data_IF_860548846863
#
_entry.id   IF_860548846863
#
_cell.length_a   1.000
_cell.length_b   1.000
_cell.length_c   1.000
_cell.angle_alpha   90.00
_cell.angle_beta   90.00
_cell.angle_gamma   90.00
#
_symmetry.space_group_name_H-M   'P 1'
#
loop_
_entity.id
_entity.type
_entity.pdbx_description
1 polymer ?
#
# COMPACT_ATOMS: atom_id res chain seq x y z
N UNK A 1 7.59 18.95 10.31
CA UNK A 1 6.73 18.67 9.78
C UNK A 1 5.78 17.23 8.69
N UNK A 2 6.37 18.37 7.36
CA UNK A 2 6.13 18.07 6.57
C UNK A 2 6.90 17.44 5.59
N UNK A 3 7.88 17.08 6.20
CA UNK A 3 8.90 16.31 5.92
C UNK A 3 8.58 14.94 6.20
N UNK A 4 8.09 14.85 7.81
CA UNK A 4 8.08 13.15 8.64
C UNK A 4 7.31 12.88 7.52
N UNK A 5 5.93 13.32 7.21
CA UNK A 5 4.37 13.05 6.67
C UNK A 5 4.92 12.61 5.38
N UNK A 6 5.52 13.29 4.91
CA UNK A 6 6.48 13.04 3.10
C UNK A 6 7.06 11.34 3.26
N UNK A 7 7.85 11.31 4.40
CA UNK A 7 8.89 10.34 4.30
C UNK A 7 8.29 8.80 4.85
N UNK A 8 7.14 9.46 6.08
CA UNK A 8 6.12 8.21 5.95
C UNK A 8 4.99 7.61 5.09
N UNK A 9 4.55 8.73 4.66
CA UNK A 9 3.42 7.87 3.19
C UNK A 9 4.38 7.54 2.11
N UNK A 10 5.70 8.24 2.10
CA UNK A 10 6.78 7.37 0.95
C UNK A 10 7.02 5.88 1.06
N UNK A 11 7.19 5.61 2.69
CA UNK A 11 7.69 4.07 3.30
C UNK A 11 6.33 3.41 3.32
N UNK A 12 5.10 4.02 3.17
CA UNK A 12 4.03 2.95 3.43
C UNK A 12 3.63 2.64 1.79
N UNK A 13 3.28 3.69 0.75
CA UNK A 13 3.74 2.81 -0.87
C UNK A 13 4.70 2.11 -1.00
N UNK A 14 5.72 2.32 -0.79
CA UNK A 14 6.56 1.30 -0.64
C UNK A 14 6.46 -0.17 -0.48
N UNK A 15 5.77 -0.41 0.92
CA UNK A 15 5.24 -1.25 1.58
C UNK A 15 4.72 -2.01 0.79
N UNK A 16 3.48 -1.40 -0.04
CA UNK A 16 2.22 -1.81 -0.96
C UNK A 16 2.92 -2.36 -2.05
N UNK A 17 4.40 -2.19 -2.23
CA UNK A 17 4.70 -2.95 -3.89
C UNK A 17 4.66 -4.42 -3.63
N UNK A 18 5.18 -4.90 -2.79
CA UNK A 18 5.10 -6.21 -2.17
C UNK A 18 3.65 -6.81 -2.30
N UNK A 19 2.53 -6.18 -1.94
CA UNK A 19 1.23 -7.09 -2.08
C UNK A 19 1.30 -6.90 -3.54
N UNK A 20 1.06 -5.89 -3.98
CA UNK A 20 0.66 -5.53 -5.78
C UNK A 20 1.47 -6.26 -6.22
N UNK A 21 2.82 -6.81 -6.16
CA UNK A 21 3.91 -7.79 -7.02
C UNK A 21 2.47 -9.20 -6.79
N UNK A 22 2.75 -9.88 -5.29
CA UNK A 22 2.46 -10.80 -5.26
C UNK A 22 0.68 -10.96 -6.11
N UNK A 23 -0.57 -10.03 -5.99
CA UNK A 23 -1.70 -10.10 -6.84
C UNK A 23 -1.25 -10.50 -8.11
N UNK A 24 -0.50 -9.50 -8.83
CA UNK A 24 -0.07 -9.29 -10.46
C UNK A 24 0.24 -10.79 -10.59
N UNK A 25 1.48 -11.58 -10.11
CA UNK A 25 2.27 -12.72 -10.36
C UNK A 25 0.96 -13.81 -9.55
N UNK A 26 -0.12 -13.95 -8.87
CA UNK A 26 -1.45 -14.03 -8.87
C UNK A 26 -2.43 -14.38 -10.00
N UNK A 27 -2.29 -13.64 -11.00
CA UNK A 27 -2.64 -13.27 -12.27
C UNK A 27 -1.76 -14.02 -13.39
N UNK A 28 -0.65 -14.51 -13.17
CA UNK A 28 0.12 -15.28 -13.98
C UNK A 28 1.03 -13.89 -14.76
N UNK A 29 1.09 -12.50 -14.60
CA UNK A 29 1.89 -11.52 -14.90
C UNK A 29 2.89 -11.29 -13.79
N UNK A 30 4.17 -11.31 -14.55
CA UNK A 30 5.36 -10.94 -14.24
C UNK A 30 5.69 -9.49 -13.98
N UNK A 31 6.07 -8.51 -13.48
CA UNK A 31 6.62 -7.06 -13.30
C UNK A 31 8.53 -7.18 -13.28
N UNK A 32 8.85 -6.66 -14.45
CA UNK A 32 10.69 -7.20 -13.91
C UNK A 32 10.85 -5.83 -12.61
N UNK A 33 11.72 -6.39 -12.02
CA UNK A 33 12.38 -6.36 -10.84
C UNK A 33 12.79 -4.57 -10.91
N UNK A 34 13.65 -4.33 -12.51
CA UNK A 34 13.80 -2.75 -12.17
C UNK A 34 12.40 -2.10 -11.87
N UNK A 35 11.22 -2.60 -12.54
CA UNK A 35 10.08 -1.64 -11.71
C UNK A 35 9.21 -1.31 -10.48
N UNK A 36 10.02 -2.80 -9.66
CA UNK A 36 9.55 -3.08 -8.15
C UNK A 36 10.20 -2.21 -7.17
N UNK A 37 11.54 -1.83 -7.28
CA UNK A 37 12.73 -1.23 -6.53
C UNK A 37 13.59 0.21 -6.99
N UNK A 38 13.74 0.48 -6.21
CA UNK A 38 14.55 1.56 -6.12
C UNK A 38 15.93 1.24 -6.58
N UNK A 39 16.60 1.98 -7.18
CA UNK A 39 17.99 2.54 -7.31
C UNK A 39 19.03 1.58 -5.65
N UNK A 40 18.64 2.14 -4.97
CA UNK A 40 19.72 1.40 -3.80
C UNK A 40 19.12 0.13 -3.33
N UNK A 41 18.49 -0.78 -4.20
CA UNK A 41 18.04 -1.86 -3.79
C UNK A 41 17.89 -2.49 -5.18
N UNK A 42 19.02 -1.85 -6.48
CA UNK A 42 19.25 -2.84 -7.56
C UNK A 42 17.67 -2.76 -8.54
N UNK A 43 17.00 -2.08 -8.55
CA UNK A 43 16.06 -1.32 -9.40
C UNK A 43 16.51 -0.38 -10.15
N UNK A 44 15.45 0.12 -10.57
CA UNK A 44 15.41 2.03 -11.29
C UNK A 44 14.29 2.61 -10.50
N UNK A 45 13.22 2.29 -10.46
CA UNK A 45 11.81 3.02 -10.14
C UNK A 45 11.07 2.34 -9.32
N UNK A 46 10.59 1.99 -8.40
CA UNK A 46 9.39 1.65 -7.60
C UNK A 46 7.77 2.29 -8.21
N UNK A 47 7.70 1.65 -9.29
CA UNK A 47 6.51 1.96 -10.17
C UNK A 47 5.28 1.78 -9.68
N UNK A 48 4.80 0.86 -8.73
CA UNK A 48 3.25 0.62 -8.23
C UNK A 48 3.58 1.47 -6.95
N UNK A 49 4.26 2.10 -6.26
CA UNK A 49 4.48 3.09 -5.12
C UNK A 49 4.48 4.17 -5.70
N UNK A 50 4.46 4.37 -6.60
CA UNK A 50 4.50 6.04 -7.49
C UNK A 50 3.11 5.94 -7.81
N UNK A 51 2.51 4.78 -8.38
CA UNK A 51 1.09 5.38 -9.00
C UNK A 51 0.36 5.03 -8.26
N UNK A 52 0.01 4.45 -7.28
CA UNK A 52 -0.66 4.34 -6.14
C UNK A 52 -0.86 5.63 -4.85
N UNK A 53 0.89 6.22 -5.14
CA UNK A 53 0.67 7.76 -4.48
C UNK A 53 0.18 8.64 -5.36
N UNK A 54 -0.16 8.72 -6.71
CA UNK A 54 -0.59 9.72 -7.96
C UNK A 54 -2.47 9.55 -7.39
N UNK A 55 -2.57 8.39 -7.63
CA UNK A 55 -4.37 7.89 -7.68
C UNK A 55 -4.35 8.71 -6.27
N UNK A 56 -4.34 8.32 -4.91
CA UNK A 56 -4.39 8.66 -3.69
C UNK A 56 -4.52 10.05 -3.83
N UNK A 57 -3.03 10.96 -4.22
CA UNK A 57 -3.47 12.45 -4.19
C UNK A 57 -4.65 12.84 -5.13
N UNK A 58 -4.72 12.07 -6.21
CA UNK A 58 -5.83 12.31 -7.26
C UNK A 58 -7.08 12.31 -6.36
N UNK A 59 -7.62 11.63 -5.73
CA UNK A 59 -8.53 10.75 -5.31
C UNK A 59 -8.58 12.24 -3.86
N UNK A 60 -8.05 12.63 -3.13
CA UNK A 60 -8.17 13.32 -2.05
C UNK A 60 -8.27 14.94 -2.72
N UNK A 61 -7.88 14.69 -3.97
CA UNK A 61 -8.10 16.59 -4.49
C UNK A 61 -9.12 16.19 -5.04
N UNK A 62 -9.83 15.46 -4.88
CA UNK A 62 -11.42 15.67 -4.99
C UNK A 62 -12.29 15.75 -4.27
N UNK A 63 -11.92 15.99 -3.11
CA UNK A 63 -12.22 16.02 -1.67
C UNK A 63 -12.80 14.88 -0.98
N UNK A 64 -12.63 14.44 0.05
CA UNK A 64 -13.00 13.57 1.54
C UNK A 64 -14.28 13.94 1.72
N UNK A 65 -15.51 14.01 1.44
CA UNK A 65 -16.23 14.92 2.22
C UNK A 65 -17.36 14.44 3.13
N UNK A 66 -17.27 12.77 3.38
CA UNK A 66 -17.87 11.83 4.04
C UNK A 66 -17.10 10.67 4.37
N UNK A 67 -17.11 10.14 5.41
CA UNK A 67 -16.77 9.28 6.03
C UNK A 67 -16.40 8.69 7.50
N UNK A 68 -17.22 8.98 8.67
CA UNK A 68 -17.13 8.32 10.16
C UNK A 68 -17.74 6.97 9.62
N UNK A 69 -18.34 6.35 8.63
CA UNK A 69 -18.83 4.96 8.29
C UNK A 69 -17.65 3.98 7.95
N UNK A 70 -16.86 5.02 6.86
CA UNK A 70 -16.05 3.81 6.27
C UNK A 70 -14.62 3.68 7.12
N UNK A 71 -14.49 5.49 8.33
CA UNK A 71 -13.44 5.09 8.71
C UNK A 71 -13.87 3.45 10.18
N UNK A 72 -15.28 3.78 10.40
CA UNK A 72 -15.10 2.45 11.66
C UNK A 72 -15.07 1.28 10.71
N UNK A 73 -15.79 1.13 9.85
CA UNK A 73 -15.55 -0.60 9.33
C UNK A 73 -13.84 -0.61 8.41
N UNK A 74 -13.08 0.40 8.18
CA UNK A 74 -11.77 0.25 8.03
C UNK A 74 -11.10 -0.13 9.20
N UNK A 75 -11.56 0.26 10.41
CA UNK A 75 -10.75 -0.26 12.02
C UNK A 75 -11.41 -1.39 12.51
N UNK A 76 -12.66 -2.04 11.81
CA UNK A 76 -13.16 -3.13 11.90
C UNK A 76 -12.18 -4.13 11.31
N UNK A 77 -11.90 -3.69 10.23
CA UNK A 77 -11.58 -4.71 8.89
C UNK A 77 -9.85 -5.21 9.70
N UNK A 78 -9.21 -3.73 10.02
CA UNK A 78 -7.99 -3.91 10.71
C UNK A 78 -7.42 -4.75 11.73
N UNK A 79 -8.99 -4.81 13.01
CA UNK A 79 -8.82 -5.30 13.93
C UNK A 79 -8.95 -7.04 14.00
N UNK A 80 -9.97 -7.34 12.23
CA UNK A 80 -10.64 -9.02 12.31
C UNK A 80 -9.24 -9.34 11.59
N UNK A 81 -8.51 -8.93 10.48
CA UNK A 81 -7.48 -9.62 10.22
C UNK A 81 -6.22 -9.82 11.27
N UNK A 82 -6.15 -9.08 12.03
CA UNK A 82 -5.03 -8.88 13.24
C UNK A 82 -5.81 -10.50 14.23
N UNK A 83 -7.05 -10.40 14.45
CA UNK A 83 -7.55 -11.55 15.24
C UNK A 83 -7.43 -13.02 13.95
N UNK A 84 -7.89 -13.38 12.99
CA UNK A 84 -7.42 -13.99 12.18
C UNK A 84 -6.72 -14.47 12.42
N UNK A 85 -5.33 -13.75 12.42
CA UNK A 85 -3.81 -14.18 11.95
C UNK A 85 -3.60 -15.15 13.62
N UNK A 86 -3.89 -14.33 14.74
CA UNK A 86 -3.32 -14.98 16.37
C UNK A 86 -4.66 -16.44 15.82
N UNK A 87 -6.07 -16.60 15.48
CA UNK A 87 -6.65 -17.51 15.73
C UNK A 87 -5.75 -18.53 14.68
N UNK A 88 -5.36 -18.53 13.66
CA UNK A 88 -4.56 -19.40 12.80
C UNK A 88 -3.24 -19.78 12.85
N UNK A 89 -2.29 -18.59 13.67
CA UNK A 89 -0.88 -18.94 14.10
C UNK A 89 -0.58 -19.54 15.43
N UNK A 90 -2.21 -19.77 16.16
CA UNK A 90 -2.01 -21.00 17.94
C UNK A 90 -2.29 -22.29 17.26
N UNK A 91 -2.82 -22.56 15.85
CA UNK A 91 -3.11 -23.65 15.62
C UNK A 91 -2.04 -24.83 14.04
#
# INVERSE_FOLDING_TARGET
LLSVYVVTTAAVAGGWTGYFNNLVSGLGLEIPKALLTIPAQGGMVNLPAVIVTLVITWLLSRGTKESKRVNNIMVLIKIGIVVLFIAVGVF
#
